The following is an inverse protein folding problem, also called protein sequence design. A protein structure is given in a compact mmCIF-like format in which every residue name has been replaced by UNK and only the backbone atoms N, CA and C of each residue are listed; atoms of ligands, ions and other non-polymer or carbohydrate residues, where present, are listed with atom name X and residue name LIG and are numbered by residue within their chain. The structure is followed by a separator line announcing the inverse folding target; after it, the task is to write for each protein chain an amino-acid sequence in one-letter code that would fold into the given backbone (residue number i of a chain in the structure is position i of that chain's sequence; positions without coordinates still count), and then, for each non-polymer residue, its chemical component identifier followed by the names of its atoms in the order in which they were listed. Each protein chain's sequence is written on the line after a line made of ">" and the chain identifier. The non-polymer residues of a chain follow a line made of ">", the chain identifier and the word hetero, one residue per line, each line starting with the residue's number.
data_IF_081904603683
#
_entry.id   IF_081904603683
#
_cell.length_a   1.000
_cell.length_b   1.000
_cell.length_c   1.000
_cell.angle_alpha   90.00
_cell.angle_beta   90.00
_cell.angle_gamma   90.00
#
_symmetry.space_group_name_H-M   'P 1'
#
loop_
_entity.id
_entity.type
_entity.pdbx_description
1 polymer ?
#
# COMPACT_ATOMS: atom_id res chain seq x y z
N UNK A 1 8.39 -13.20 5.78
CA UNK A 1 7.77 -12.63 4.77
C UNK A 1 8.05 -11.11 4.54
N UNK A 2 8.35 -10.93 5.89
CA UNK A 2 8.67 -9.12 5.99
C UNK A 2 9.77 -8.83 4.97
N UNK A 3 10.98 -9.15 5.20
CA UNK A 3 12.29 -8.62 4.10
C UNK A 3 11.53 -8.86 3.02
N UNK A 4 11.11 -9.94 2.42
CA UNK A 4 10.57 -10.02 1.31
C UNK A 4 9.71 -8.39 0.71
N UNK A 5 8.53 -8.26 1.47
CA UNK A 5 7.78 -7.38 1.11
C UNK A 5 8.33 -6.12 1.32
N UNK A 6 9.59 -5.88 1.74
CA UNK A 6 10.43 -4.68 1.97
C UNK A 6 11.84 -4.89 0.87
N UNK A 7 12.15 -6.07 0.38
CA UNK A 7 12.84 -5.64 -0.84
C UNK A 7 12.24 -5.58 -1.92
N UNK A 8 10.82 -6.60 -2.17
CA UNK A 8 9.99 -5.76 -3.40
C UNK A 8 9.46 -4.88 -3.34
N UNK A 9 9.15 -3.78 -2.33
CA UNK A 9 8.93 -2.22 -1.90
C UNK A 9 10.03 -1.35 -2.85
N UNK A 10 11.03 -1.86 -2.10
CA UNK A 10 12.19 -1.22 -2.73
C UNK A 10 12.74 -1.15 -3.76
N UNK A 11 12.47 -2.27 -4.84
CA UNK A 11 12.58 -2.84 -6.61
C UNK A 11 11.21 -1.58 -6.94
N UNK A 12 10.20 -2.18 -6.80
CA UNK A 12 9.13 -1.62 -7.69
C UNK A 12 8.85 0.07 -7.21
N UNK A 13 9.79 0.56 -6.40
CA UNK A 13 9.60 1.88 -6.38
C UNK A 13 11.10 2.75 -6.69
N UNK A 14 12.04 1.63 -7.39
CA UNK A 14 12.99 1.96 -8.22
C UNK A 14 12.44 1.91 -9.56
N UNK A 15 12.10 0.68 -10.08
CA UNK A 15 11.25 0.42 -11.24
C UNK A 15 10.45 1.59 -11.70
N UNK A 16 9.92 1.87 -10.83
CA UNK A 16 8.73 3.06 -11.33
C UNK A 16 9.34 4.90 -11.66
N UNK A 17 10.78 4.66 -10.65
CA UNK A 17 11.35 5.86 -10.89
C UNK A 17 11.90 5.95 -12.21
N UNK A 18 12.06 5.26 -12.98
CA UNK A 18 12.69 4.66 -14.36
C UNK A 18 12.08 4.62 -15.27
N UNK A 19 10.16 4.53 -15.05
CA UNK A 19 9.39 4.49 -15.71
C UNK A 19 9.49 2.88 -16.21
N UNK A 20 9.81 2.49 -15.72
CA UNK A 20 9.98 0.65 -15.95
C UNK A 20 8.73 -0.02 -15.30
N UNK A 21 7.40 -0.74 -16.55
CA UNK A 21 6.65 -1.08 -15.78
C UNK A 21 6.87 -2.50 -15.34
N UNK A 22 6.36 -3.08 -14.41
CA UNK A 22 6.32 -4.24 -13.62
C UNK A 22 5.65 -4.66 -13.60
N UNK A 23 5.06 -5.68 -14.52
CA UNK A 23 3.68 -6.43 -15.25
C UNK A 23 3.46 -7.62 -14.11
N UNK A 24 4.20 -8.17 -13.79
CA UNK A 24 3.68 -9.31 -12.28
C UNK A 24 4.95 -8.84 -11.43
N UNK A 25 4.52 -9.35 -9.97
CA UNK A 25 5.27 -9.54 -8.83
C UNK A 25 4.89 -11.07 -8.08
N UNK A 26 5.63 -11.80 -7.83
CA UNK A 26 5.29 -13.16 -7.11
C UNK A 26 5.63 -14.32 -8.27
N UNK A 27 4.69 -15.70 -8.10
CA UNK A 27 4.83 -16.98 -8.57
C UNK A 27 3.04 -16.89 -8.84
N UNK A 28 2.87 -17.72 -10.48
CA UNK A 28 1.27 -17.27 -10.80
C UNK A 28 0.95 -18.71 -9.61
N UNK A 29 -0.16 -18.66 -9.19
CA UNK A 29 -0.82 -19.76 -7.91
C UNK A 29 -1.20 -20.59 -8.82
N UNK A 30 -0.77 -22.14 -8.81
CA UNK A 30 -1.53 -23.14 -9.79
C UNK A 30 -1.50 -24.14 -8.08
N UNK A 31 -2.01 -25.21 -8.66
CA UNK A 31 -2.20 -26.55 -7.32
C UNK A 31 -1.40 -26.97 -7.46
N UNK A 32 -0.41 -27.31 -8.75
CA UNK A 32 0.78 -27.99 -8.29
C UNK A 32 1.81 -27.11 -7.63
N UNK A 33 1.92 -25.90 -7.51
CA UNK A 33 3.12 -24.80 -7.20
C UNK A 33 2.32 -25.28 -5.48
N UNK A 34 1.25 -25.31 -5.03
CA UNK A 34 0.82 -25.52 -3.67
C UNK A 34 1.17 -26.37 -3.09
N UNK A 35 0.86 -27.64 -4.14
CA UNK A 35 0.90 -28.81 -3.51
C UNK A 35 2.25 -29.08 -3.26
N UNK A 36 3.58 -28.53 -3.77
CA UNK A 36 4.90 -28.94 -4.13
C UNK A 36 5.49 -27.30 -3.72
N UNK A 37 5.31 -26.82 -2.82
CA UNK A 37 5.70 -25.42 -2.06
C UNK A 37 6.70 -26.07 -0.81
N UNK A 38 8.14 -26.58 -1.37
CA UNK A 38 9.09 -26.50 -0.32
C UNK A 38 9.64 -25.12 0.28
N UNK A 39 9.89 -24.55 -0.15
CA UNK A 39 10.24 -23.13 0.70
C UNK A 39 10.38 -22.42 -0.30
N UNK A 40 9.90 -20.49 1.01
CA UNK A 40 10.55 -19.47 -0.05
C UNK A 40 9.29 -18.51 0.06
N UNK A 41 9.19 -17.61 -0.14
CA UNK A 41 8.16 -16.31 0.23
C UNK A 41 7.09 -16.26 -0.84
N UNK A 42 5.95 -17.17 -0.68
CA UNK A 42 5.24 -17.61 -1.27
C UNK A 42 3.64 -16.88 -0.88
N UNK A 43 2.51 -16.13 -1.53
CA UNK A 43 1.43 -15.45 -1.16
C UNK A 43 0.72 -15.16 -2.69
N UNK A 44 -0.58 -16.00 -2.16
CA UNK A 44 -1.39 -15.67 -4.06
C UNK A 44 -1.40 -13.92 -4.22
N UNK A 45 -1.60 -13.32 -3.02
CA UNK A 45 -1.66 -11.40 -2.76
C UNK A 45 -0.55 -10.98 -2.91
N UNK A 46 1.08 -11.49 -3.15
CA UNK A 46 1.75 -10.55 -2.96
C UNK A 46 2.05 -9.57 -3.19
N UNK A 47 1.91 -9.17 -4.93
CA UNK A 47 1.44 -8.17 -5.12
C UNK A 47 0.83 -6.91 -4.03
N UNK A 48 -0.52 -7.00 -4.33
CA UNK A 48 -1.43 -6.49 -2.90
C UNK A 48 -0.30 -5.96 -2.17
N UNK A 49 -0.02 -6.82 -1.48
CA UNK A 49 0.61 -6.61 0.16
C UNK A 49 1.35 -5.67 -0.32
N UNK A 50 2.65 -6.23 -0.95
CA UNK A 50 3.30 -4.72 -1.35
C UNK A 50 2.54 -3.29 -1.62
N UNK A 51 2.17 -3.66 -2.58
CA UNK A 51 1.44 -2.15 -2.66
C UNK A 51 0.68 -1.52 -1.73
N UNK A 52 -0.25 -2.52 -0.93
CA UNK A 52 0.12 -1.81 0.97
C UNK A 52 0.54 -0.97 1.37
N UNK A 53 2.14 -1.26 1.23
CA UNK A 53 3.18 -1.29 2.01
C UNK A 53 3.49 0.55 1.61
N UNK A 54 3.37 0.32 0.10
CA UNK A 54 3.79 1.60 -0.94
C UNK A 54 3.23 2.54 -0.28
N UNK A 55 1.72 2.25 -0.29
CA UNK A 55 0.47 3.57 -0.06
C UNK A 55 0.62 3.25 1.68
N UNK A 56 1.55 2.46 2.11
CA UNK A 56 0.94 3.04 3.60
C UNK A 56 2.34 4.28 3.67
N UNK A 57 3.61 4.08 2.96
CA UNK A 57 4.58 4.74 2.96
C UNK A 57 4.15 6.29 2.30
N UNK A 58 3.48 6.30 1.34
CA UNK A 58 2.81 7.28 0.67
C UNK A 58 1.90 8.19 2.04
N UNK A 59 1.13 7.45 2.60
CA UNK A 59 -0.05 7.99 3.07
C UNK A 59 0.95 9.23 4.50
N UNK A 60 1.68 7.98 4.85
CA UNK A 60 2.94 8.71 5.90
C UNK A 60 3.68 9.95 4.87
N UNK A 61 3.99 10.02 4.22
CA UNK A 61 4.86 11.40 3.40
C UNK A 61 4.05 12.35 3.21
N UNK A 62 2.26 12.26 2.77
CA UNK A 62 2.02 13.38 3.25
C UNK A 62 0.98 13.72 4.51
N UNK A 63 1.20 12.85 5.53
CA UNK A 63 0.86 13.23 6.80
C UNK A 63 2.03 14.37 7.22
N UNK A 64 3.31 13.97 6.96
CA UNK A 64 4.77 14.35 7.41
C UNK A 64 5.13 15.96 6.37
N UNK A 65 3.92 16.04 5.63
CA UNK A 65 4.06 17.01 5.01
C UNK A 65 3.50 18.49 5.65
N UNK A 66 2.32 18.06 6.41
CA UNK A 66 1.43 18.97 7.04
C UNK A 66 2.31 19.87 8.38
N UNK A 67 1.98 21.33 7.44
CA UNK A 67 2.59 21.91 8.58
C UNK A 67 1.82 21.91 10.14
N UNK A 68 0.70 21.85 10.42
CA UNK A 68 -0.31 21.46 11.74
C UNK A 68 -0.86 19.79 11.79
N UNK A 69 -0.90 19.24 12.69
CA UNK A 69 -1.51 17.79 12.87
C UNK A 69 -2.64 18.29 13.27
N UNK A 70 -3.88 18.03 12.31
CA UNK A 70 -5.70 18.19 12.64
C UNK A 70 -6.05 16.65 13.67
N UNK A 71 -7.20 17.02 13.94
CA UNK A 71 -7.85 15.76 14.47
C UNK A 71 -8.13 14.60 13.83
N UNK A 72 -8.90 15.20 12.56
CA UNK A 72 -9.51 13.88 11.40
C UNK A 72 -8.76 14.60 9.96
N UNK A 73 -8.33 13.21 9.34
CA UNK A 73 -8.01 13.40 7.91
C UNK A 73 -9.00 12.70 7.33
N UNK A 74 -8.56 13.04 6.13
CA UNK A 74 -9.45 12.46 4.61
C UNK A 74 -8.62 12.38 3.73
N UNK A 75 -7.90 11.13 2.92
CA UNK A 75 -7.63 10.26 1.65
C UNK A 75 -8.09 10.55 0.62
N UNK A 76 -8.34 11.79 -0.45
CA UNK A 76 -9.06 10.96 -1.83
C UNK A 76 -7.78 10.17 -2.67
N UNK A 77 -8.12 9.33 -3.17
CA UNK A 77 -7.62 7.99 -3.48
C UNK A 77 -8.17 7.72 -4.95
N UNK A 78 -6.95 7.30 -5.91
CA UNK A 78 -7.88 6.73 -6.98
C UNK A 78 -8.82 5.79 -6.92
N UNK A 79 -10.58 5.23 -7.04
CA UNK A 79 -11.17 4.46 -6.76
C UNK A 79 -10.70 2.92 -7.11
N UNK A 80 -10.13 2.49 -7.57
CA UNK A 80 -9.31 1.29 -8.20
C UNK A 80 -8.05 0.92 -7.05
N UNK A 81 -7.94 1.85 -6.38
CA UNK A 81 -6.98 1.53 -5.49
C UNK A 81 -7.15 2.07 -3.95
N UNK A 82 -8.82 1.89 -3.57
CA UNK A 82 -9.04 2.29 -2.06
C UNK A 82 -8.80 1.02 -1.20
N UNK A 83 -8.57 -0.19 -1.72
CA UNK A 83 -8.03 -1.79 -0.77
C UNK A 83 -7.04 -1.34 -0.61
N UNK A 84 -6.23 -0.86 -1.70
CA UNK A 84 -4.44 -0.79 -1.21
C UNK A 84 -4.05 0.15 -0.13
N UNK A 85 -5.09 1.57 -0.22
CA UNK A 85 -4.58 2.34 0.31
C UNK A 85 -5.01 2.03 1.97
N UNK A 86 -6.55 1.04 1.76
CA UNK A 86 -7.04 1.14 3.08
C UNK A 86 -6.17 -0.09 3.76
N UNK A 87 -5.54 -0.72 3.26
CA UNK A 87 -4.20 -1.92 3.87
C UNK A 87 -5.39 -3.21 3.85
N UNK A 88 -4.23 -4.27 3.90
CA UNK A 88 -4.94 -5.95 4.26
C UNK A 88 -5.14 -5.61 6.10
N UNK A 89 -6.42 -5.78 5.70
CA UNK A 89 -7.43 -6.03 7.02
C UNK A 89 -7.29 -4.78 8.05
N UNK A 90 -7.23 -3.99 6.99
CA UNK A 90 -7.18 -2.34 7.37
C UNK A 90 -6.38 -1.74 7.99
N UNK A 91 -4.78 -2.75 7.94
CA UNK A 91 -3.88 -2.14 8.62
C UNK A 91 -3.30 -0.85 8.60
N UNK A 92 -3.02 -0.22 7.20
CA UNK A 92 -2.80 1.18 7.16
C UNK A 92 -3.67 2.70 7.91
N UNK A 93 -4.92 2.09 7.62
CA UNK A 93 -5.70 2.68 8.54
C UNK A 93 -5.45 2.96 10.04
N UNK A 94 -5.31 1.55 10.75
CA UNK A 94 -4.85 1.43 12.31
C UNK A 94 -3.26 2.19 12.05
N UNK A 95 -2.37 2.07 11.60
CA UNK A 95 -1.04 2.23 11.86
C UNK A 95 -0.94 3.72 11.75
N UNK A 96 -1.71 4.45 10.96
CA UNK A 96 -1.91 6.01 10.70
C UNK A 96 -2.47 6.83 11.92
N UNK A 97 -3.58 6.05 12.41
CA UNK A 97 -4.37 6.21 13.62
C UNK A 97 -3.28 6.00 14.70
N UNK A 98 -2.87 4.66 15.26
CA UNK A 98 -2.03 4.40 16.11
C UNK A 98 -0.67 5.62 16.25
N UNK A 99 -0.01 5.81 15.10
CA UNK A 99 1.61 6.40 15.19
C UNK A 99 1.41 7.69 15.06
N UNK A 100 -0.11 8.34 14.76
CA UNK A 100 -0.02 9.90 14.66
C UNK A 100 -1.53 10.08 15.24
N UNK A 101 -1.88 9.90 15.97
CA UNK A 101 -3.11 10.00 17.46
C UNK A 101 -3.90 11.06 16.23
N UNK A 102 -4.81 10.24 14.95
CA UNK A 102 -5.80 10.70 14.54
C UNK A 102 -6.87 9.80 15.17
N UNK A 103 -8.09 10.94 15.22
CA UNK A 103 -9.51 9.96 15.98
C UNK A 103 -9.97 9.51 14.78
N UNK A 104 -9.93 10.14 13.76
CA UNK A 104 -10.35 9.01 12.42
C UNK A 104 -10.00 9.32 11.34
N UNK A 105 -9.75 8.56 10.59
CA UNK A 105 -9.05 8.71 9.31
C UNK A 105 -10.38 8.17 8.47
N UNK A 106 -10.36 8.69 6.98
CA UNK A 106 -11.12 8.88 5.98
C UNK A 106 -10.33 8.32 4.87
N UNK A 107 -11.37 7.83 3.51
CA UNK A 107 -10.59 7.35 2.66
C UNK A 107 -11.73 6.78 1.43
N UNK A 108 -11.59 7.79 0.71
CA UNK A 108 -12.73 8.18 -0.30
C UNK A 108 -11.56 7.85 -1.93
N UNK A 109 -12.91 6.54 -2.60
CA UNK A 109 -12.18 6.21 -3.74
C UNK A 109 -12.98 7.78 -4.92
N UNK A 110 -12.32 8.18 -5.50
CA UNK A 110 -12.31 8.93 -6.84
C UNK A 110 -12.33 8.59 -8.10
N UNK A 111 -12.95 8.84 -9.07
CA UNK A 111 -13.34 8.45 -10.37
C UNK A 111 -11.80 9.91 -11.16
N UNK A 112 -11.39 10.69 -10.92
CA UNK A 112 -10.35 11.53 -11.79
C UNK A 112 -9.43 11.19 -10.70
N UNK A 113 -9.40 11.16 -9.89
CA UNK A 113 -7.84 11.19 -8.84
C UNK A 113 -6.88 9.87 -9.10
N UNK A 114 -6.06 10.71 -9.71
CA UNK A 114 -4.81 9.99 -10.19
C UNK A 114 -3.66 9.85 -9.42
N UNK A 115 -3.31 10.59 -8.37
CA UNK A 115 -2.58 10.12 -6.70
C UNK A 115 -3.32 10.37 -5.81
N UNK A 116 -2.72 10.31 -4.58
CA UNK A 116 -3.28 10.32 -3.01
C UNK A 116 -3.20 11.56 -2.64
N UNK A 117 -4.40 12.41 -2.58
CA UNK A 117 -4.40 13.68 -1.93
C UNK A 117 -4.91 13.61 -0.48
N UNK A 118 -4.38 14.53 0.75
CA UNK A 118 -4.38 14.43 2.12
C UNK A 118 -5.25 15.63 2.34
N UNK A 119 -6.66 15.43 2.20
CA UNK A 119 -7.61 16.84 2.87
C UNK A 119 -7.50 17.03 4.19
N UNK A 120 -6.62 18.09 5.31
CA UNK A 120 -6.60 18.25 6.54
C UNK A 120 -6.86 19.52 6.79
#
# INVERSE_FOLDING_TARGET
>A
MGRTLDALKHALALFNQFSIPVIRVGVQPDRSLEENLVAGPFHPSLRYLVDCQISLDLMVEKILSLNRMPKKILFKVPKNSVSVYTGNKRENIRYIQGRFGFDEVFLVGEELCREIELVA
#
